data_IF_158834105539
#
_entry.id   IF_158834105539
#
_cell.length_a   1.000
_cell.length_b   1.000
_cell.length_c   1.000
_cell.angle_alpha   90.00
_cell.angle_beta   90.00
_cell.angle_gamma   90.00
#
_symmetry.space_group_name_H-M   'P 1'
#
loop_
_entity.id
_entity.type
_entity.pdbx_description
1 polymer ?
#
# COMPACT_ATOMS: atom_id res chain seq x y z
N UNK A 1 -57.86 28.00 4.50
CA UNK A 1 -56.27 26.75 4.59
C UNK A 1 -55.49 27.50 5.87
N UNK A 2 -55.07 26.87 7.17
CA UNK A 2 -54.24 26.84 8.21
C UNK A 2 -53.00 26.59 7.61
N UNK A 3 -51.69 27.05 7.73
CA UNK A 3 -50.71 26.82 8.00
C UNK A 3 -49.87 25.75 8.93
N UNK A 4 -49.30 24.77 8.23
CA UNK A 4 -49.13 23.36 9.06
C UNK A 4 -47.95 23.76 9.83
N UNK A 5 -48.01 23.99 10.76
CA UNK A 5 -46.77 24.51 11.44
C UNK A 5 -45.80 23.01 12.12
N UNK A 6 -44.83 23.06 11.47
CA UNK A 6 -43.78 21.87 11.44
C UNK A 6 -43.58 21.67 12.65
N UNK A 7 -43.55 20.71 13.86
CA UNK A 7 -42.85 20.66 14.95
C UNK A 7 -41.51 20.37 15.28
N UNK A 8 -40.41 20.75 15.17
CA UNK A 8 -38.98 20.40 15.53
C UNK A 8 -38.74 19.45 16.79
N UNK A 9 -38.46 18.30 15.94
CA UNK A 9 -38.32 17.06 17.05
C UNK A 9 -36.88 17.33 18.09
N UNK A 10 -36.94 16.78 19.05
CA UNK A 10 -35.54 16.81 20.30
C UNK A 10 -34.50 16.66 19.16
N UNK A 11 -33.26 17.41 19.12
CA UNK A 11 -32.01 16.98 18.95
C UNK A 11 -31.58 16.05 19.75
N UNK A 12 -31.10 14.69 20.00
CA UNK A 12 -30.74 14.06 21.00
C UNK A 12 -29.22 14.22 20.79
N UNK A 13 -28.27 14.85 21.68
CA UNK A 13 -27.14 15.44 22.07
C UNK A 13 -26.67 14.04 22.91
N UNK A 14 -25.95 13.13 22.33
CA UNK A 14 -25.56 12.05 23.26
C UNK A 14 -24.31 12.62 24.37
N UNK A 15 -25.14 12.33 25.34
CA UNK A 15 -24.11 12.53 26.41
C UNK A 15 -22.62 12.14 26.35
N UNK A 16 -21.58 13.55 27.35
CA UNK A 16 -20.22 13.23 26.73
C UNK A 16 -19.45 11.86 27.95
N UNK A 17 -20.15 11.54 28.16
CA UNK A 17 -19.57 10.37 28.95
C UNK A 17 -19.53 8.87 27.92
N UNK A 18 -20.23 8.72 27.08
CA UNK A 18 -20.66 7.74 26.08
C UNK A 18 -19.60 8.26 24.29
N UNK A 19 -19.18 9.53 24.58
CA UNK A 19 -18.19 9.04 23.61
C UNK A 19 -16.68 9.22 24.07
N UNK A 20 -16.77 9.52 25.34
CA UNK A 20 -15.09 9.23 26.22
C UNK A 20 -14.68 7.79 26.36
N UNK A 21 -16.08 6.82 26.39
CA UNK A 21 -16.06 5.28 26.34
C UNK A 21 -15.73 5.08 24.53
N UNK A 22 -16.34 5.92 23.98
CA UNK A 22 -15.88 5.44 22.54
C UNK A 22 -14.47 5.52 22.40
N UNK A 23 -14.28 6.52 23.00
CA UNK A 23 -12.84 7.30 22.42
C UNK A 23 -11.52 6.55 23.12
N UNK A 24 -11.92 5.52 23.97
CA UNK A 24 -11.17 4.91 25.08
C UNK A 24 -10.88 3.30 24.58
N UNK A 25 -12.33 3.31 24.17
CA UNK A 25 -12.08 2.04 23.20
C UNK A 25 -11.37 1.60 21.90
N UNK A 26 -11.45 2.94 21.38
CA UNK A 26 -10.88 2.56 19.59
C UNK A 26 -9.46 2.86 20.03
N UNK A 27 -8.87 3.61 21.31
CA UNK A 27 -7.73 3.85 21.41
C UNK A 27 -6.80 2.96 22.14
N UNK A 28 -7.66 2.01 22.36
CA UNK A 28 -6.92 0.54 23.08
C UNK A 28 -7.05 -0.61 21.73
N UNK A 29 -8.13 -0.66 21.16
CA UNK A 29 -8.03 -1.36 19.70
C UNK A 29 -6.96 -1.25 18.68
N UNK A 30 -6.47 0.11 18.57
CA UNK A 30 -5.30 0.69 17.73
C UNK A 30 -4.24 0.24 18.48
N UNK A 31 -3.68 0.10 19.57
CA UNK A 31 -2.27 -0.35 20.40
C UNK A 31 -2.45 -1.74 20.12
N UNK A 32 -3.35 -2.24 20.10
CA UNK A 32 -3.20 -3.90 20.08
C UNK A 32 -3.02 -4.25 18.49
N UNK A 33 -3.19 -3.32 17.50
CA UNK A 33 -3.39 -3.27 16.32
C UNK A 33 -1.47 -3.30 15.72
N UNK A 34 -0.76 -2.43 16.73
CA UNK A 34 0.45 -1.93 16.18
C UNK A 34 1.26 -2.74 15.99
N UNK A 35 1.23 -3.80 17.73
CA UNK A 35 2.74 -4.41 17.57
C UNK A 35 2.63 -5.84 16.43
N UNK A 36 1.64 -6.11 15.93
CA UNK A 36 1.77 -6.88 14.98
C UNK A 36 1.92 -6.96 13.60
N UNK A 37 1.98 -5.28 13.16
CA UNK A 37 2.19 -4.45 12.34
C UNK A 37 3.41 -4.34 11.94
N UNK A 38 4.44 -3.82 13.81
CA UNK A 38 5.62 -3.76 13.55
C UNK A 38 6.17 -5.04 13.24
N UNK A 39 5.79 -6.24 13.83
CA UNK A 39 7.15 -7.33 13.65
C UNK A 39 6.68 -7.45 11.94
N UNK A 40 5.95 -7.48 11.21
CA UNK A 40 5.32 -7.71 9.81
C UNK A 40 6.42 -6.53 9.22
N UNK A 41 6.58 -5.45 9.79
CA UNK A 41 7.78 -4.81 8.79
C UNK A 41 9.39 -5.17 9.18
N UNK A 42 9.27 -5.30 10.44
CA UNK A 42 10.49 -5.77 10.65
C UNK A 42 11.22 -6.77 9.79
N UNK A 43 10.29 -8.21 10.21
CA UNK A 43 10.37 -9.51 9.15
C UNK A 43 10.69 -8.98 6.85
N UNK A 44 9.57 -8.02 6.91
CA UNK A 44 10.13 -7.77 5.64
C UNK A 44 11.66 -7.09 5.54
N UNK A 45 11.67 -6.03 5.79
CA UNK A 45 13.22 -5.53 6.10
C UNK A 45 14.26 -6.41 6.12
N UNK A 46 14.02 -7.65 7.37
CA UNK A 46 15.06 -8.70 7.14
C UNK A 46 14.90 -9.58 6.06
N UNK A 47 13.89 -9.76 5.08
CA UNK A 47 13.89 -10.58 3.57
C UNK A 47 14.48 -9.76 2.88
N UNK A 48 14.43 -8.45 2.83
CA UNK A 48 14.88 -7.26 1.95
C UNK A 48 16.52 -7.22 2.21
N UNK A 49 17.45 -7.36 3.19
CA UNK A 49 18.52 -7.54 3.57
C UNK A 49 19.35 -8.83 3.20
N UNK A 50 18.24 -10.43 3.53
CA UNK A 50 18.45 -11.17 2.69
C UNK A 50 18.54 -10.97 1.21
N UNK A 51 17.78 -10.57 0.13
CA UNK A 51 17.63 -10.32 -0.96
C UNK A 51 18.92 -9.80 -1.71
N UNK A 52 19.17 -8.43 -0.57
CA UNK A 52 20.33 -7.76 -0.68
C UNK A 52 21.67 -8.44 -0.98
N UNK A 53 21.99 -9.19 0.42
CA UNK A 53 22.99 -9.90 0.33
C UNK A 53 23.23 -11.01 -0.61
N UNK A 54 22.31 -11.24 -1.77
CA UNK A 54 21.92 -12.57 -2.70
C UNK A 54 21.90 -13.63 -2.21
N UNK A 55 21.29 -13.96 -0.31
CA UNK A 55 21.12 -15.07 -0.57
C UNK A 55 19.01 -15.18 -0.07
N UNK A 56 19.16 -15.48 -1.86
CA UNK A 56 17.81 -15.38 -2.44
C UNK A 56 16.62 -16.12 -2.43
N UNK A 57 17.14 -17.55 -1.91
CA UNK A 57 16.38 -18.20 -0.89
C UNK A 57 15.76 -18.11 0.28
N UNK A 58 16.67 -17.93 0.96
CA UNK A 58 16.30 -16.96 2.07
C UNK A 58 15.22 -15.56 2.61
N UNK A 59 16.18 -15.43 1.45
CA UNK A 59 14.95 -14.47 1.10
C UNK A 59 13.42 -14.81 0.46
N UNK A 60 13.38 -15.16 -0.05
CA UNK A 60 12.32 -15.94 -0.91
C UNK A 60 11.45 -17.06 0.16
N UNK A 61 11.57 -17.57 1.45
CA UNK A 61 11.29 -18.30 2.15
C UNK A 61 10.49 -16.98 3.49
N UNK A 62 11.17 -15.69 3.65
CA UNK A 62 10.37 -14.75 4.18
C UNK A 62 9.32 -14.28 3.75
N UNK A 63 9.51 -13.68 2.08
CA UNK A 63 8.99 -13.07 1.71
C UNK A 63 7.66 -14.34 1.27
N UNK A 64 8.06 -15.64 1.51
CA UNK A 64 6.68 -16.51 1.01
C UNK A 64 5.72 -16.34 2.27
N UNK A 65 6.43 -16.82 3.50
CA UNK A 65 6.07 -16.68 5.02
C UNK A 65 4.93 -15.35 5.25
N UNK A 66 5.59 -14.14 4.60
CA UNK A 66 4.75 -13.02 4.61
C UNK A 66 3.47 -12.53 4.07
N UNK A 67 3.62 -13.14 2.71
CA UNK A 67 2.72 -12.97 1.72
C UNK A 67 1.97 -14.47 2.36
N UNK A 68 1.62 -15.51 3.05
CA UNK A 68 0.69 -16.02 3.16
C UNK A 68 0.29 -15.57 4.74
N UNK A 69 1.32 -15.01 5.05
CA UNK A 69 0.22 -13.90 6.19
C UNK A 69 -0.63 -12.97 5.34
N UNK A 70 -0.83 -12.57 4.73
CA UNK A 70 -1.55 -12.22 3.87
C UNK A 70 -0.83 -10.23 3.64
N UNK A 71 0.43 -10.54 4.13
CA UNK A 71 1.45 -9.15 3.56
C UNK A 71 1.47 -8.92 1.76
N UNK A 72 0.58 -7.95 1.32
CA UNK A 72 0.43 -7.39 -0.01
C UNK A 72 1.86 -6.98 -1.01
N UNK A 73 3.07 -6.51 0.05
CA UNK A 73 4.20 -6.17 -0.60
C UNK A 73 4.77 -7.28 -1.05
N UNK A 74 5.15 -8.54 0.25
CA UNK A 74 6.13 -9.51 0.34
C UNK A 74 5.52 -10.43 -0.74
N UNK A 75 3.72 -11.01 -1.31
CA UNK A 75 3.26 -11.36 -2.18
C UNK A 75 3.37 -10.70 -3.46
N UNK A 76 3.56 -10.08 -3.77
CA UNK A 76 4.03 -8.85 -4.93
C UNK A 76 5.67 -9.61 -5.51
N UNK A 77 6.38 -9.53 -4.34
CA UNK A 77 7.36 -10.05 -4.74
C UNK A 77 7.76 -11.64 -4.50
N UNK A 78 7.09 -12.48 -4.08
CA UNK A 78 7.19 -14.19 -3.94
C UNK A 78 6.73 -14.23 -4.90
N UNK A 79 5.92 -13.35 -5.64
CA UNK A 79 5.25 -14.18 -7.07
C UNK A 79 6.32 -13.74 -7.99
N UNK A 80 6.80 -12.42 -7.91
CA UNK A 80 7.59 -12.37 -8.66
C UNK A 80 8.81 -12.86 -8.85
N UNK A 81 9.48 -13.31 -7.98
CA UNK A 81 10.50 -14.45 -7.96
C UNK A 81 10.30 -15.87 -7.89
N UNK A 82 8.63 -16.12 -7.74
CA UNK A 82 8.55 -17.31 -8.64
C UNK A 82 8.30 -17.74 -10.00
N UNK A 83 7.76 -16.85 -10.55
CA UNK A 83 7.31 -16.34 -12.22
C UNK A 83 8.95 -16.27 -12.90
N UNK A 84 9.74 -15.21 -12.52
CA UNK A 84 10.48 -14.76 -13.05
C UNK A 84 12.21 -15.38 -12.37
N UNK A 85 11.81 -16.40 -11.41
CA UNK A 85 13.13 -16.67 -10.73
C UNK A 85 14.22 -17.73 -11.96
N UNK A 86 13.39 -18.64 -12.45
CA UNK A 86 14.39 -19.15 -13.69
C UNK A 86 15.28 -18.48 -14.56
N UNK A 87 14.70 -17.05 -15.08
CA UNK A 87 15.47 -16.40 -15.77
C UNK A 87 16.43 -15.21 -15.36
N UNK A 88 15.88 -14.54 -14.35
CA UNK A 88 16.86 -13.50 -13.44
C UNK A 88 17.88 -13.94 -12.58
N UNK A 89 17.55 -15.28 -11.86
CA UNK A 89 18.52 -15.95 -10.90
C UNK A 89 18.73 -17.36 -11.51
N UNK A 90 18.44 -17.92 -12.35
CA UNK A 90 19.14 -19.29 -12.78
C UNK A 90 18.20 -20.39 -11.52
N UNK A 91 17.14 -20.15 -10.57
CA UNK A 91 16.67 -20.89 -9.54
C UNK A 91 15.33 -20.81 -9.55
N UNK A 92 14.41 -21.88 -9.37
CA UNK A 92 13.32 -22.09 -9.47
C UNK A 92 13.05 -22.28 -7.38
N UNK A 93 11.93 -21.87 -7.69
CA UNK A 93 11.36 -21.64 -6.19
C UNK A 93 9.96 -22.31 -6.30
N UNK A 94 9.71 -23.30 -5.40
CA UNK A 94 8.30 -24.46 -5.22
C UNK A 94 7.28 -23.38 -4.90
N UNK A 95 6.30 -23.53 -5.03
CA UNK A 95 4.77 -22.88 -4.36
C UNK A 95 3.57 -23.76 -4.84
N UNK A 96 3.11 -24.20 -3.78
CA UNK A 96 1.74 -24.36 -4.47
C UNK A 96 0.62 -23.74 -4.89
N UNK A 97 -0.28 -24.32 -6.05
CA UNK A 97 -1.20 -23.28 -6.94
C UNK A 97 -1.89 -22.74 -6.14
N UNK A 98 -2.36 -23.54 -5.05
CA UNK A 98 -3.44 -22.65 -3.91
C UNK A 98 -2.40 -21.28 -3.37
N UNK A 99 -1.55 -20.94 -3.47
CA UNK A 99 -0.15 -20.55 -2.76
C UNK A 99 -0.44 -19.49 -3.48
N UNK A 100 -0.13 -19.07 -4.94
CA UNK A 100 0.03 -18.62 -5.86
C UNK A 100 -1.39 -17.88 -6.27
N UNK A 101 -2.45 -18.57 -6.01
CA UNK A 101 -3.76 -18.22 -6.48
C UNK A 101 -4.33 -17.06 -4.99
N UNK A 102 -3.96 -17.16 -4.31
CA UNK A 102 -4.01 -16.67 -2.78
C UNK A 102 -3.39 -15.21 -2.68
N UNK A 103 -1.35 -15.38 -2.90
CA UNK A 103 -0.89 -14.25 -3.30
C UNK A 103 -1.55 -13.06 -4.86
N UNK A 104 -1.59 -13.98 -5.85
CA UNK A 104 -2.81 -13.12 -6.94
C UNK A 104 -3.38 -12.32 -6.48
N UNK A 105 -4.53 -12.78 -5.65
CA UNK A 105 -5.67 -12.04 -4.92
C UNK A 105 -5.08 -10.86 -4.08
N UNK A 106 -4.29 -10.77 -3.41
CA UNK A 106 -3.24 -9.36 -2.26
C UNK A 106 -2.74 -8.54 -3.15
N UNK A 107 -2.62 -8.91 -4.65
CA UNK A 107 -1.61 -7.96 -5.40
C UNK A 107 -2.40 -6.40 -5.59
N UNK A 108 -3.28 -6.62 -5.69
CA UNK A 108 -4.63 -5.24 -5.92
C UNK A 108 -4.70 -4.64 -4.53
N UNK A 109 -4.15 -5.12 -3.21
CA UNK A 109 -4.27 -4.35 -1.97
C UNK A 109 -3.41 -2.94 -2.09
N UNK A 110 -3.78 -2.42 -0.96
CA UNK A 110 -2.93 -1.48 -0.60
C UNK A 110 -1.80 -1.04 -0.28
N UNK A 111 -0.73 -0.72 -0.29
CA UNK A 111 0.93 -1.47 0.15
C UNK A 111 0.81 -1.57 1.64
N UNK A 112 1.27 -2.78 1.91
CA UNK A 112 1.67 -3.03 3.27
C UNK A 112 3.03 -2.12 4.35
N UNK A 113 4.01 -1.91 3.54
CA UNK A 113 5.15 -1.15 3.85
C UNK A 113 4.91 0.29 3.39
N UNK A 114 5.82 1.88 4.09
CA UNK A 114 5.90 2.70 3.16
C UNK A 114 7.04 2.70 1.96
N UNK A 115 6.83 2.76 0.66
CA UNK A 115 7.43 2.59 -0.26
C UNK A 115 8.29 3.87 -0.14
N UNK A 116 9.51 3.44 -0.27
CA UNK A 116 10.53 4.56 -0.77
C UNK A 116 10.29 5.34 -1.64
N UNK A 117 10.15 6.54 -1.53
CA UNK A 117 10.64 8.02 -2.45
C UNK A 117 10.95 7.74 -3.30
N UNK A 118 10.17 7.28 -5.17
CA UNK A 118 10.97 7.60 -6.17
C UNK A 118 12.46 8.96 -6.61
N UNK A 119 13.54 8.75 -6.29
CA UNK A 119 14.19 9.79 -6.57
C UNK A 119 15.23 9.29 -7.90
N UNK A 120 14.71 9.91 -8.57
CA UNK A 120 15.99 9.60 -9.88
C UNK A 120 16.93 10.44 -9.73
N UNK A 121 18.12 9.89 -9.81
CA UNK A 121 19.51 10.87 -9.88
C UNK A 121 19.30 11.99 -11.15
N UNK A 122 18.92 12.25 -11.71
CA UNK A 122 18.75 13.31 -12.91
C UNK A 122 17.84 14.15 -12.59
N UNK A 123 16.80 13.98 -11.91
CA UNK A 123 15.95 15.32 -10.91
C UNK A 123 16.76 16.19 -9.83
N UNK A 124 17.91 15.45 -9.78
CA UNK A 124 18.93 16.61 -8.36
C UNK A 124 20.24 16.85 -8.97
N UNK A 125 20.45 16.23 -10.13
CA UNK A 125 21.64 16.63 -10.70
C UNK A 125 21.49 18.01 -11.92
N UNK A 126 20.28 18.47 -11.88
CA UNK A 126 19.44 18.95 -12.87
C UNK A 126 19.52 19.19 -14.38
N UNK A 127 19.71 17.96 -14.90
CA UNK A 127 19.50 17.32 -16.03
C UNK A 127 18.32 17.63 -16.89
N UNK A 128 17.24 17.04 -16.01
CA UNK A 128 15.97 17.52 -16.93
C UNK A 128 15.68 19.06 -17.07
N UNK A 129 15.75 19.62 -17.46
CA UNK A 129 15.23 20.94 -17.98
C UNK A 129 14.25 20.42 -18.98
N UNK A 130 12.39 20.85 -18.13
CA UNK A 130 11.68 20.63 -19.18
C UNK A 130 11.43 21.84 -19.96
N UNK A 131 11.59 21.61 -21.46
CA UNK A 131 11.57 22.61 -22.45
C UNK A 131 10.09 23.58 -22.08
N UNK A 132 9.82 24.79 -21.97
CA UNK A 132 8.88 25.58 -21.99
C UNK A 132 7.94 25.00 -23.14
N UNK A 133 6.68 25.00 -22.73
CA UNK A 133 5.74 24.64 -24.20
C UNK A 133 5.84 25.98 -24.47
N UNK A 134 5.79 25.73 -25.81
CA UNK A 134 5.93 26.79 -26.84
C UNK A 134 4.35 27.33 -26.95
N UNK A 135 3.81 28.44 -26.67
CA UNK A 135 2.52 28.72 -26.41
C UNK A 135 1.99 28.36 -27.79
N UNK A 136 0.80 27.92 -27.88
CA UNK A 136 0.38 27.04 -28.78
C UNK A 136 -0.74 28.51 -29.08
N UNK A 137 -0.05 29.37 -30.02
CA UNK A 137 -0.82 30.85 -30.55
C UNK A 137 -1.87 29.75 -31.57
N UNK A 138 -3.44 29.43 -30.86
CA UNK A 138 -4.08 29.07 -31.77
C UNK A 138 -5.26 30.60 -31.70
N UNK A 139 -4.74 30.97 -33.11
CA UNK A 139 -5.83 32.45 -33.31
C UNK A 139 -6.73 31.58 -33.91
N UNK A 140 -7.54 31.51 -32.71
CA UNK A 140 -9.51 31.42 -33.40
C UNK A 140 -9.46 32.33 -34.57
N UNK A 141 -9.78 32.24 -35.75
CA UNK A 141 -9.87 33.17 -36.26
C UNK A 141 -11.93 32.21 -36.69
N UNK A 142 -12.32 33.92 -36.13
CA UNK A 142 -14.00 33.74 -36.43
C UNK A 142 -14.30 33.77 -37.77
N UNK A 143 -15.12 33.21 -38.30
CA UNK A 143 -15.68 33.04 -39.52
C UNK A 143 -17.13 33.43 -39.04
N UNK A 144 -17.49 34.60 -39.55
CA UNK A 144 -19.00 35.34 -39.80
C UNK A 144 -19.91 35.13 -40.90
#
# INVERSE_FOLDING_TARGET
>A
MPAQQVRGGPRYAPPRWLLRALCALVAVAALAAAGPAQARSRAFDEAVQQYRAGRLSDAFGRFFALANEGDADAARIALFMHQYGPVLYGRYWDAAPHEVARWQALQDRPAAHPQPPFRPDWLDNGSFRPKPKAKSGVKQTAVR
#
